data_IF_201402230298
#
_entry.id   IF_201402230298
#
_cell.length_a   1.000
_cell.length_b   1.000
_cell.length_c   1.000
_cell.angle_alpha   90.00
_cell.angle_beta   90.00
_cell.angle_gamma   90.00
#
_symmetry.space_group_name_H-M   'P 1'
#
loop_
_entity.id
_entity.type
_entity.pdbx_description
1 polymer ?
#
# COMPACT_ATOMS: atom_id res chain seq x y z
N UNK A 1 -6.00 0.81 12.50
CA UNK A 1 -6.00 0.86 10.67
C UNK A 1 -4.68 0.40 10.14
N UNK A 2 -3.85 -0.48 9.58
CA UNK A 2 -3.05 0.02 8.79
C UNK A 2 -2.93 0.52 7.68
N UNK A 3 -1.75 1.16 6.95
CA UNK A 3 -1.92 1.86 5.63
C UNK A 3 -2.20 0.83 4.63
N UNK A 4 -2.02 -0.72 4.47
CA UNK A 4 -3.07 -1.12 3.52
C UNK A 4 -4.46 -1.61 3.69
N UNK A 5 -4.94 -1.33 4.84
CA UNK A 5 -6.34 -1.43 4.99
C UNK A 5 -6.84 -0.28 4.53
N UNK A 6 -6.27 0.74 4.77
CA UNK A 6 -6.76 2.17 4.27
C UNK A 6 -6.86 2.43 2.87
N UNK A 7 -5.92 2.09 2.13
CA UNK A 7 -5.54 1.95 0.64
C UNK A 7 -6.64 1.47 0.29
N UNK A 8 -6.63 -0.83 0.55
CA UNK A 8 -7.65 -0.87 -0.06
C UNK A 8 -9.23 -0.79 -0.45
N UNK A 9 -9.35 0.06 1.44
CA UNK A 9 -10.78 0.42 1.52
C UNK A 9 -11.15 1.79 0.43
N UNK A 10 -10.50 2.79 0.24
CA UNK A 10 -10.01 3.62 -0.69
C UNK A 10 -10.54 3.19 -2.33
N UNK A 11 -9.46 2.52 -2.52
CA UNK A 11 -9.41 2.09 -3.84
C UNK A 11 -10.96 1.14 -4.06
N UNK A 12 -11.80 0.16 -3.48
CA UNK A 12 -12.43 -0.28 -3.62
C UNK A 12 -13.82 0.63 -3.49
N UNK A 13 -13.57 1.56 -2.33
CA UNK A 13 -14.81 2.86 -2.82
C UNK A 13 -14.97 3.81 -3.96
N UNK A 14 -13.78 4.30 -4.27
CA UNK A 14 -13.58 4.76 -5.54
C UNK A 14 -14.10 3.81 -6.83
N UNK A 15 -13.48 2.70 -6.81
CA UNK A 15 -13.58 1.62 -8.04
C UNK A 15 -15.51 1.46 -8.35
N UNK A 16 -15.46 1.11 -7.23
CA UNK A 16 -17.08 0.84 -7.57
C UNK A 16 -17.96 2.09 -7.70
N UNK A 17 -17.89 3.41 -7.41
CA UNK A 17 -18.32 4.55 -8.06
C UNK A 17 -18.19 5.18 -9.18
N UNK A 18 -16.38 4.50 -9.50
CA UNK A 18 -16.10 5.09 -11.17
C UNK A 18 -16.85 3.74 -11.91
N UNK A 19 -16.90 2.42 -11.73
CA UNK A 19 -17.97 1.61 -12.06
C UNK A 19 -19.35 1.79 -12.80
N UNK A 20 -19.65 2.42 -11.29
CA UNK A 20 -21.13 2.90 -12.17
C UNK A 20 -21.26 4.42 -12.45
N UNK A 21 -20.28 4.64 -13.14
CA UNK A 21 -20.32 6.01 -13.67
C UNK A 21 -20.16 7.52 -12.92
N UNK A 22 -20.21 6.89 -11.54
CA UNK A 22 -20.10 7.89 -10.82
C UNK A 22 -18.41 9.05 -10.62
N UNK A 23 -18.35 9.95 -10.00
CA UNK A 23 -17.13 10.53 -9.92
C UNK A 23 -16.74 9.77 -8.00
N UNK A 24 -15.18 9.93 -8.12
CA UNK A 24 -15.01 9.17 -7.24
C UNK A 24 -15.62 9.95 -5.62
N UNK A 25 -16.02 9.53 -4.18
CA UNK A 25 -17.01 10.06 -3.50
C UNK A 25 -15.55 10.73 -2.47
N UNK A 26 -14.50 10.44 -2.74
CA UNK A 26 -13.30 11.15 -1.56
C UNK A 26 -12.03 11.27 -2.33
N UNK A 27 -11.31 12.27 -2.38
CA UNK A 27 -9.53 12.35 -3.02
C UNK A 27 -10.06 13.43 -4.24
N UNK A 28 -9.26 14.17 -4.02
CA UNK A 28 -8.79 15.36 -5.17
C UNK A 28 -8.20 14.47 -6.75
N UNK A 29 -8.87 15.17 -8.04
CA UNK A 29 -9.15 14.62 -8.88
C UNK A 29 -8.95 15.95 -10.33
N UNK A 30 -8.46 15.60 -11.04
CA UNK A 30 -8.58 16.41 -12.18
C UNK A 30 -10.34 16.35 -12.90
N UNK A 31 -11.05 16.75 -13.24
CA UNK A 31 -12.44 17.14 -13.55
C UNK A 31 -12.01 16.89 -15.15
N UNK A 32 -11.41 17.48 -15.59
CA UNK A 32 -11.39 17.38 -17.21
C UNK A 32 -10.96 15.95 -17.44
N UNK A 33 -9.83 15.48 -16.89
CA UNK A 33 -10.20 13.73 -16.98
C UNK A 33 -10.92 12.62 -16.80
N UNK A 34 -11.69 13.09 -15.25
CA UNK A 34 -12.57 12.50 -15.09
C UNK A 34 -13.40 12.05 -16.41
N UNK A 35 -13.64 13.57 -16.87
CA UNK A 35 -15.31 13.62 -17.87
C UNK A 35 -14.41 12.45 -19.12
N UNK A 36 -13.51 12.45 -19.52
CA UNK A 36 -12.61 12.10 -20.25
C UNK A 36 -12.26 10.51 -19.89
N UNK A 37 -12.30 9.91 -19.12
CA UNK A 37 -12.01 8.84 -18.60
C UNK A 37 -13.77 8.13 -18.88
N UNK A 38 -14.32 8.47 -18.68
CA UNK A 38 -15.90 8.53 -18.34
C UNK A 38 -16.45 8.08 -19.49
N UNK A 39 -15.86 8.69 -20.88
CA UNK A 39 -16.53 8.21 -21.91
C UNK A 39 -16.17 6.93 -22.54
N UNK A 40 -15.05 5.93 -21.88
CA UNK A 40 -14.71 4.92 -21.75
C UNK A 40 -15.82 3.90 -21.07
N UNK A 41 -15.68 2.52 -22.04
CA UNK A 41 -16.67 1.63 -21.50
C UNK A 41 -16.11 0.68 -19.90
N UNK A 42 -14.62 0.75 -20.17
CA UNK A 42 -14.10 -0.64 -18.51
C UNK A 42 -13.32 0.69 -17.68
N UNK A 43 -13.25 0.43 -16.57
CA UNK A 43 -12.04 0.81 -15.37
C UNK A 43 -11.74 -0.42 -14.64
N UNK A 44 -10.17 0.04 -14.67
CA UNK A 44 -9.77 -0.86 -14.02
C UNK A 44 -8.46 -0.64 -12.84
N UNK A 45 -8.08 -1.54 -11.76
CA UNK A 45 -7.66 -0.67 -10.72
C UNK A 45 -5.84 -0.56 -11.14
N UNK A 46 -5.40 0.85 -11.25
CA UNK A 46 -3.56 0.55 -11.86
C UNK A 46 -3.06 0.79 -10.96
N UNK A 47 -1.93 1.62 -10.78
CA UNK A 47 -0.47 1.64 -10.13
C UNK A 47 -1.15 2.65 -8.54
N UNK A 48 -0.45 2.00 -7.07
CA UNK A 48 -0.78 3.07 -6.17
C UNK A 48 0.60 3.58 -6.11
N UNK A 49 0.30 4.58 -5.96
CA UNK A 49 1.62 5.21 -5.36
C UNK A 49 1.49 6.46 -4.06
N UNK A 50 2.72 6.57 -3.44
CA UNK A 50 2.78 6.85 -1.84
C UNK A 50 3.01 8.22 -1.66
N UNK A 51 2.62 9.09 -0.81
CA UNK A 51 3.40 10.23 -0.67
C UNK A 51 3.48 10.08 1.04
N UNK A 52 4.09 11.26 1.54
CA UNK A 52 4.08 11.85 3.22
C UNK A 52 2.88 12.07 3.77
N UNK A 53 2.28 12.40 2.78
CA UNK A 53 1.08 12.66 3.43
C UNK A 53 -0.50 12.30 2.99
N UNK A 54 -0.43 11.55 1.42
CA UNK A 54 -1.38 11.06 0.82
C UNK A 54 -1.20 9.78 -0.21
N UNK A 55 -2.14 9.19 -0.41
CA UNK A 55 -2.06 7.76 -1.37
C UNK A 55 -2.93 8.81 -2.98
N UNK A 56 -2.00 8.13 -3.93
CA UNK A 56 -2.25 8.16 -5.34
C UNK A 56 -3.13 7.44 -5.61
N UNK A 57 -4.05 6.66 -6.18
CA UNK A 57 -4.35 5.72 -7.02
C UNK A 57 -5.24 6.22 -8.20
N UNK A 58 -4.93 5.18 -9.03
CA UNK A 58 -4.70 5.36 -10.62
C UNK A 58 -5.91 4.49 -11.00
N UNK A 59 -6.80 4.86 -11.60
CA UNK A 59 -7.85 4.22 -12.26
C UNK A 59 -7.59 4.24 -13.71
N UNK A 60 -7.33 2.69 -14.48
CA UNK A 60 -7.04 2.79 -15.86
C UNK A 60 -8.01 2.39 -16.43
N UNK A 61 -8.69 3.80 -17.27
CA UNK A 61 -9.99 3.09 -18.35
C UNK A 61 -9.57 3.20 -19.40
N UNK A 62 -10.33 2.49 -20.56
CA UNK A 62 -9.74 1.55 -21.97
C UNK A 62 -11.15 1.32 -22.51
N UNK A 63 -11.20 1.67 -23.91
CA UNK A 63 -12.33 1.66 -24.98
C UNK A 63 -11.43 1.03 -26.28
N UNK A 64 -11.50 0.06 -26.80
CA UNK A 64 -10.81 0.05 -28.08
C UNK A 64 -10.78 0.77 -29.05
N UNK A 65 -11.61 1.77 -29.22
CA UNK A 65 -11.96 3.15 -30.26
C UNK A 65 -10.90 4.24 -29.65
N UNK A 66 -10.86 4.57 -28.02
CA UNK A 66 -10.27 5.52 -27.97
C UNK A 66 -8.77 5.55 -27.13
N UNK A 67 -8.56 4.48 -27.00
CA UNK A 67 -7.26 3.89 -26.21
C UNK A 67 -7.02 4.29 -24.62
N UNK A 68 -5.98 3.79 -23.97
CA UNK A 68 -6.14 4.37 -22.42
C UNK A 68 -6.02 5.74 -21.75
N UNK A 69 -6.79 5.81 -20.95
CA UNK A 69 -6.63 6.86 -20.50
C UNK A 69 -6.59 6.81 -18.80
N UNK A 70 -6.20 7.63 -17.87
CA UNK A 70 -5.77 7.16 -16.77
C UNK A 70 -5.98 8.54 -15.91
N UNK A 71 -7.07 8.16 -14.73
CA UNK A 71 -7.85 8.99 -14.00
C UNK A 71 -6.77 8.57 -12.24
N UNK A 72 -5.35 9.92 -12.08
CA UNK A 72 -5.02 9.72 -10.79
C UNK A 72 -6.33 10.09 -9.98
N UNK A 73 -6.35 9.82 -8.54
CA UNK A 73 -7.16 10.19 -7.31
C UNK A 73 -6.02 10.12 -6.14
N UNK A 74 -6.20 11.45 -5.51
CA UNK A 74 -5.27 11.39 -4.76
C UNK A 74 -6.02 11.52 -3.58
N UNK A 75 -5.89 10.82 -2.10
CA UNK A 75 -6.32 10.54 -1.17
C UNK A 75 -5.53 11.39 0.02
N UNK A 76 -5.98 12.10 0.94
CA UNK A 76 -5.08 12.62 2.19
C UNK A 76 -5.09 11.20 3.21
N UNK A 77 -3.66 11.18 3.57
CA UNK A 77 -3.46 9.98 4.45
C UNK A 77 -4.42 10.42 5.57
N UNK A 78 -5.01 9.92 6.76
CA UNK A 78 -4.97 10.08 8.32
C UNK A 78 -4.18 10.46 9.14
N UNK A 79 -2.78 10.03 8.78
CA UNK A 79 -1.68 9.98 9.53
C UNK A 79 -0.40 10.05 8.39
N UNK A 80 1.00 10.39 8.79
CA UNK A 80 1.98 10.38 7.75
C UNK A 80 2.51 8.91 7.44
N UNK A 81 2.42 8.74 6.11
CA UNK A 81 3.25 7.43 5.66
C UNK A 81 4.73 7.94 5.41
N UNK A 82 5.12 6.76 6.28
CA UNK A 82 7.03 6.49 5.91
C UNK A 82 7.19 5.04 5.08
N UNK A 83 8.63 5.56 4.78
CA UNK A 83 8.99 3.88 4.26
C UNK A 83 10.02 3.38 5.30
N UNK A 84 9.83 2.45 5.45
CA UNK A 84 10.86 1.28 6.73
C UNK A 84 11.57 0.71 5.62
N UNK A 85 12.76 0.91 5.66
CA UNK A 85 13.44 0.52 4.73
C UNK A 85 14.59 -0.90 5.42
N UNK A 86 14.63 -2.05 4.40
CA UNK A 86 15.18 -2.93 5.04
C UNK A 86 16.42 -2.44 6.04
N UNK A 87 16.52 -2.95 7.02
CA UNK A 87 17.60 -3.21 7.67
C UNK A 87 19.00 -3.89 7.02
N UNK A 88 20.40 -2.94 6.85
CA UNK A 88 21.36 -3.78 6.41
C UNK A 88 21.67 -4.98 7.01
N UNK A 89 21.12 -5.48 8.23
CA UNK A 89 21.75 -6.84 8.45
C UNK A 89 21.33 -7.63 7.59
N UNK A 90 19.88 -7.42 6.95
CA UNK A 90 18.95 -8.13 6.81
C UNK A 90 19.50 -8.59 5.21
N UNK A 91 20.03 -7.46 4.43
CA UNK A 91 20.42 -7.33 2.93
C UNK A 91 21.41 -7.79 2.98
N UNK A 92 22.27 -7.98 4.16
CA UNK A 92 24.36 -9.18 4.08
C UNK A 92 23.74 -10.75 3.77
N UNK A 93 22.80 -10.76 4.54
CA UNK A 93 22.28 -12.33 4.90
C UNK A 93 21.08 -12.67 3.65
N UNK A 94 20.30 -11.82 2.71
CA UNK A 94 19.95 -12.38 1.69
C UNK A 94 20.98 -13.01 0.22
N UNK A 95 20.74 -14.00 0.02
CA UNK A 95 21.38 -14.33 -1.04
C UNK A 95 20.74 -14.33 -2.13
N UNK A 96 19.53 -14.16 -2.49
CA UNK A 96 18.75 -14.59 -3.86
C UNK A 96 17.50 -13.71 -3.18
N UNK A 97 17.07 -12.84 -4.31
CA UNK A 97 15.96 -11.90 -4.29
C UNK A 97 16.03 -10.63 -4.11
N UNK A 98 15.01 -9.90 -4.50
CA UNK A 98 15.16 -8.15 -4.48
C UNK A 98 14.26 -7.90 -3.00
N UNK A 99 15.23 -7.69 -2.03
CA UNK A 99 14.32 -7.52 -0.49
C UNK A 99 14.10 -6.05 -0.57
N UNK A 100 12.82 -5.51 -0.65
CA UNK A 100 12.28 -4.14 -0.92
C UNK A 100 11.54 -3.42 0.50
N UNK A 101 12.03 -2.46 0.70
CA UNK A 101 11.37 -1.25 1.97
C UNK A 101 9.89 -1.61 1.49
N UNK A 102 9.15 -1.07 3.23
CA UNK A 102 7.68 -0.88 2.96
C UNK A 102 7.26 0.04 3.30
N UNK A 103 6.16 0.56 2.45
CA UNK A 103 5.76 1.97 3.05
C UNK A 103 4.38 1.45 4.39
N UNK A 104 4.32 2.44 5.32
CA UNK A 104 3.58 2.12 6.52
C UNK A 104 2.77 3.18 6.88
N UNK A 105 1.92 3.43 7.70
CA UNK A 105 1.34 4.59 8.54
C UNK A 105 2.46 4.95 9.80
N UNK A 106 3.05 5.93 10.05
CA UNK A 106 3.96 6.09 11.48
C UNK A 106 3.26 5.58 12.52
N UNK A 107 2.50 5.68 13.15
CA UNK A 107 1.56 4.36 14.04
C UNK A 107 1.79 2.89 14.12
N UNK A 108 1.86 2.72 12.51
CA UNK A 108 2.11 1.42 12.28
C UNK A 108 3.68 0.95 12.62
N UNK A 109 4.29 1.69 11.94
CA UNK A 109 6.00 1.93 11.67
C UNK A 109 6.65 1.75 13.00
N UNK A 110 5.88 2.35 14.41
CA UNK A 110 6.42 2.71 15.66
C UNK A 110 5.90 1.27 16.29
N UNK A 111 4.97 0.74 16.21
CA UNK A 111 4.31 -0.39 17.22
C UNK A 111 5.53 -1.53 16.37
N UNK A 112 5.60 -1.76 15.15
CA UNK A 112 6.44 -3.14 14.52
C UNK A 112 7.88 -2.36 15.05
N UNK A 113 9.32 -1.34 15.02
CA UNK A 113 9.81 -1.14 16.13
C UNK A 113 9.71 -1.91 17.48
N UNK A 114 9.07 -1.22 18.31
CA UNK A 114 8.83 -1.68 19.52
C UNK A 114 8.63 -2.71 19.70
N UNK A 115 8.45 -3.61 18.72
CA UNK A 115 8.05 -5.28 18.62
C UNK A 115 9.25 -5.87 18.22
N UNK A 116 10.51 -5.20 17.45
CA UNK A 116 11.54 -5.90 16.58
C UNK A 116 12.13 -5.55 18.36
N UNK A 117 12.65 -4.22 18.52
CA UNK A 117 13.16 -4.02 19.62
C UNK A 117 13.18 -4.81 20.93
N UNK A 118 11.75 -5.15 21.62
CA UNK A 118 11.67 -5.89 22.44
C UNK A 118 12.05 -7.45 21.93
N UNK A 119 11.84 -7.88 20.53
CA UNK A 119 11.77 -8.84 20.49
C UNK A 119 14.03 -9.29 20.50
N UNK A 120 14.58 -8.83 20.07
CA UNK A 120 16.03 -8.83 20.28
C UNK A 120 16.14 -8.27 21.70
N UNK A 121 16.04 -7.18 22.52
CA UNK A 121 16.69 -6.62 24.09
C UNK A 121 15.36 -7.31 25.18
N UNK A 122 14.87 -7.91 24.57
CA UNK A 122 14.28 -8.91 26.23
C UNK A 122 14.72 -10.22 26.61
N UNK A 123 14.39 -10.35 27.44
CA UNK A 123 14.55 -11.64 28.31
C UNK A 123 14.12 -12.81 27.18
N UNK A 124 13.49 -12.75 26.60
CA UNK A 124 12.56 -13.63 25.35
C UNK A 124 13.84 -13.84 23.83
N UNK A 125 14.16 -12.82 24.04
CA UNK A 125 15.13 -13.45 23.20
C UNK A 125 16.25 -14.51 23.22
N UNK A 126 16.12 -15.52 24.35
CA UNK A 126 16.76 -16.57 24.98
C UNK A 126 16.09 -18.04 23.92
N UNK A 127 14.74 -17.94 23.81
CA UNK A 127 14.14 -19.03 22.71
C UNK A 127 14.07 -19.21 21.75
N UNK A 128 15.04 -17.85 20.82
CA UNK A 128 15.60 -18.15 19.86
C UNK A 128 17.03 -19.08 19.85
N UNK A 129 17.22 -19.53 20.27
CA UNK A 129 18.58 -20.43 21.02
C UNK A 129 18.37 -21.49 21.79
N UNK A 130 17.30 -21.90 22.62
CA UNK A 130 17.40 -22.70 23.30
C UNK A 130 16.31 -23.89 22.46
N UNK A 131 15.08 -23.51 21.70
CA UNK A 131 14.54 -24.58 20.64
C UNK A 131 15.46 -24.39 19.39
N UNK A 132 15.38 -25.68 18.86
CA UNK A 132 15.37 -25.36 17.29
C UNK A 132 14.68 -24.98 16.41
N UNK A 133 14.23 -23.83 16.32
CA UNK A 133 13.41 -23.77 15.39
C UNK A 133 13.00 -24.46 14.31
N UNK A 134 11.88 -25.02 14.06
CA UNK A 134 11.37 -25.05 12.68
C UNK A 134 10.21 -24.20 12.70
N UNK A 135 11.06 -23.35 12.18
CA UNK A 135 10.36 -22.27 11.65
C UNK A 135 8.44 -22.37 10.78
N UNK A 136 7.92 -23.07 11.32
CA UNK A 136 6.55 -23.41 10.59
C UNK A 136 6.47 -22.21 10.38
N UNK A 137 6.72 -21.55 9.18
CA UNK A 137 5.78 -20.67 8.49
C UNK A 137 3.95 -20.51 8.88
N UNK A 138 3.27 -20.11 9.68
CA UNK A 138 2.00 -20.26 10.22
C UNK A 138 1.07 -19.16 8.90
N UNK A 139 1.12 -19.47 7.94
CA UNK A 139 0.22 -19.39 7.55
C UNK A 139 -1.45 -19.63 8.12
N UNK A 140 -1.93 -18.37 8.63
CA UNK A 140 -2.92 -18.32 8.91
C UNK A 140 -3.68 -16.76 8.83
#
# INVERSE_FOLDING_TARGET
>A
MTLREFVREQTQRIYEALRQGQAPPTGEYDTATLKECMRRATVQIGTTHYRPDSVLLEFIFTEPSLGPAILTVRVPAPEPIVYMPVPDWVIEDVWQGEVTGTFRFASEAQVLLKKLHNQIFSETNILYFEERPQLKHRNQ
#
